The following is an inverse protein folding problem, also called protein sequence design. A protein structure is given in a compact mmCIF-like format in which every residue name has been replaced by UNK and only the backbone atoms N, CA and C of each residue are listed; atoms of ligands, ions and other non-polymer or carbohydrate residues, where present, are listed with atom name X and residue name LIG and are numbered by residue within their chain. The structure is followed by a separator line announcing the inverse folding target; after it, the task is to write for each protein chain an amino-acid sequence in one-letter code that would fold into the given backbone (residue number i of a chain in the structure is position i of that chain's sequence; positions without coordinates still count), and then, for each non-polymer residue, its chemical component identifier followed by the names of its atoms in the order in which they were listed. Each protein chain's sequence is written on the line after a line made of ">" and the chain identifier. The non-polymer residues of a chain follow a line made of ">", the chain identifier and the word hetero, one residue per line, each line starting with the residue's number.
data_IF_546948720000
#
_entry.id   IF_546948720000
#
_cell.length_a   1.000
_cell.length_b   1.000
_cell.length_c   1.000
_cell.angle_alpha   90.00
_cell.angle_beta   90.00
_cell.angle_gamma   90.00
#
_symmetry.space_group_name_H-M   'P 1'
#
loop_
_entity.id
_entity.type
_entity.pdbx_description
1 polymer ?
#
# COMPACT_ATOMS: atom_id res chain seq x y z
N UNK A 1 11.96 11.90 -7.49
CA UNK A 1 11.31 11.05 -7.15
C UNK A 1 12.53 10.70 -5.67
N UNK A 2 11.90 10.83 -4.32
CA UNK A 2 12.64 10.71 -3.36
C UNK A 2 11.41 9.00 -2.56
N UNK A 3 12.78 8.03 -2.43
CA UNK A 3 12.42 6.95 -2.08
C UNK A 3 12.74 7.36 -0.22
N UNK A 4 11.94 6.69 0.22
CA UNK A 4 12.05 6.64 2.17
C UNK A 4 14.12 5.97 1.83
N UNK A 5 14.68 7.23 2.46
CA UNK A 5 16.39 6.61 2.99
C UNK A 5 16.29 4.77 3.32
N UNK A 6 15.49 4.53 3.88
CA UNK A 6 15.49 2.85 4.58
C UNK A 6 14.83 2.15 4.05
N UNK A 7 13.75 2.35 3.10
CA UNK A 7 13.40 1.62 2.12
C UNK A 7 13.50 -0.28 2.07
N UNK A 8 14.94 -0.30 1.81
CA UNK A 8 15.28 -1.64 1.73
C UNK A 8 15.52 -2.37 2.49
N UNK A 9 15.39 -2.10 3.84
CA UNK A 9 15.87 -2.11 5.33
C UNK A 9 14.25 -2.79 5.88
N UNK A 10 13.10 -1.38 5.49
CA UNK A 10 12.13 -1.83 5.72
C UNK A 10 11.51 -3.03 4.96
N UNK A 11 11.62 -2.80 3.88
CA UNK A 11 11.14 -4.20 2.91
C UNK A 11 12.01 -5.17 3.42
N UNK A 12 12.69 -4.96 4.04
CA UNK A 12 13.22 -6.74 4.24
C UNK A 12 12.90 -7.45 5.67
N UNK A 13 12.47 -6.13 6.34
CA UNK A 13 11.70 -6.44 7.84
C UNK A 13 10.24 -6.93 7.33
N UNK A 14 9.47 -5.80 6.54
CA UNK A 14 7.83 -6.37 6.13
C UNK A 14 8.15 -7.52 5.50
N UNK A 15 8.65 -7.94 4.77
CA UNK A 15 9.04 -9.38 4.32
C UNK A 15 8.81 -10.37 5.57
N UNK A 16 10.09 -10.63 6.46
CA UNK A 16 10.28 -11.10 7.40
C UNK A 16 9.14 -11.24 8.30
N UNK A 17 8.52 -10.43 8.59
CA UNK A 17 7.24 -10.40 9.45
C UNK A 17 5.95 -11.30 8.62
N UNK A 18 5.78 -10.96 7.20
CA UNK A 18 4.80 -11.81 6.41
C UNK A 18 5.43 -13.17 6.50
N UNK A 19 6.22 -13.55 5.99
CA UNK A 19 6.68 -15.11 6.46
C UNK A 19 6.48 -15.67 7.57
N UNK A 20 6.87 -14.88 8.58
CA UNK A 20 6.18 -15.58 9.75
C UNK A 20 4.70 -15.46 10.08
N UNK A 21 4.09 -14.74 9.64
CA UNK A 21 2.69 -14.81 9.79
C UNK A 21 2.06 -16.01 8.70
N UNK A 22 2.34 -15.86 7.52
CA UNK A 22 2.12 -17.09 6.31
C UNK A 22 2.50 -18.31 7.12
N UNK A 23 3.85 -18.54 7.69
CA UNK A 23 4.42 -19.68 8.16
C UNK A 23 3.51 -20.44 9.04
N UNK A 24 3.49 -19.86 9.87
CA UNK A 24 2.05 -20.15 11.21
C UNK A 24 0.43 -20.58 10.34
N UNK A 25 0.28 -20.33 9.31
CA UNK A 25 -0.89 -20.89 8.78
C UNK A 25 -0.26 -21.87 7.77
N UNK A 26 0.51 -22.29 7.09
CA UNK A 26 1.13 -22.97 6.13
C UNK A 26 2.32 -22.77 5.93
N UNK A 27 3.44 -24.11 5.96
CA UNK A 27 4.39 -23.85 5.66
C UNK A 27 4.57 -23.70 4.08
N UNK A 28 5.96 -22.64 3.53
CA UNK A 28 5.99 -22.24 2.41
C UNK A 28 6.26 -23.33 1.35
N UNK A 29 6.07 -23.23 0.06
CA UNK A 29 6.18 -24.03 -1.16
C UNK A 29 7.65 -23.99 -1.64
N UNK A 30 8.56 -24.76 -2.33
CA UNK A 30 9.92 -24.36 -2.90
C UNK A 30 9.54 -23.45 -3.74
N UNK A 31 8.42 -23.02 -4.82
CA UNK A 31 8.25 -21.71 -5.72
C UNK A 31 8.07 -20.52 -4.45
N UNK A 32 7.56 -20.47 -3.91
CA UNK A 32 6.77 -19.61 -2.64
C UNK A 32 8.39 -19.16 -2.40
N UNK A 33 9.48 -20.18 -1.81
CA UNK A 33 11.28 -19.94 -1.40
C UNK A 33 12.12 -19.23 -2.33
N UNK A 34 11.90 -19.39 -3.57
CA UNK A 34 12.41 -18.53 -4.85
C UNK A 34 11.63 -17.32 -4.98
N UNK A 35 10.45 -17.26 -4.89
CA UNK A 35 9.85 -16.10 -5.15
C UNK A 35 10.66 -15.22 -4.37
N UNK A 36 10.90 -14.97 -2.80
CA UNK A 36 11.60 -14.35 -1.54
C UNK A 36 12.71 -14.53 -2.11
N UNK A 37 13.28 -15.14 -2.77
CA UNK A 37 15.04 -14.53 -2.86
C UNK A 37 14.75 -13.28 -4.09
N UNK A 38 13.90 -13.49 -5.42
CA UNK A 38 13.85 -12.57 -5.86
C UNK A 38 13.54 -11.64 -5.50
N UNK A 39 12.63 -11.83 -4.55
CA UNK A 39 11.99 -10.37 -4.10
C UNK A 39 12.73 -9.42 -3.06
N UNK A 40 13.36 -9.97 -2.69
CA UNK A 40 15.05 -9.76 -2.06
C UNK A 40 16.11 -8.98 -2.25
N UNK A 41 16.38 -9.79 -3.27
CA UNK A 41 17.01 -9.15 -4.51
C UNK A 41 16.89 -7.58 -5.08
N UNK A 42 15.66 -7.44 -5.19
CA UNK A 42 15.04 -6.53 -6.17
C UNK A 42 14.73 -5.53 -4.65
N UNK A 43 14.59 -5.56 -3.66
CA UNK A 43 14.35 -4.93 -1.96
C UNK A 43 15.48 -4.13 -2.16
N UNK A 44 16.87 -4.60 -2.63
CA UNK A 44 18.23 -4.39 -2.62
C UNK A 44 18.91 -3.17 -3.99
N UNK A 45 18.29 -3.69 -4.57
CA UNK A 45 18.47 -3.40 -5.57
C UNK A 45 18.01 -1.49 -5.79
N UNK A 46 18.54 -0.69 -6.57
CA UNK A 46 18.36 1.01 -6.65
C UNK A 46 17.54 1.00 -7.93
N UNK A 47 17.93 0.44 -8.55
CA UNK A 47 16.82 0.45 -9.95
C UNK A 47 15.13 -0.14 -9.74
N UNK A 48 15.31 -1.32 -9.59
CA UNK A 48 14.01 -1.51 -8.50
C UNK A 48 13.39 -0.74 -8.04
N UNK A 49 13.82 -0.66 -6.52
CA UNK A 49 13.43 0.48 -6.07
C UNK A 49 12.74 2.11 -6.43
N UNK A 50 13.35 2.62 -7.78
CA UNK A 50 13.03 3.97 -8.02
C UNK A 50 11.77 3.38 -9.53
N UNK A 51 11.68 2.39 -10.15
CA UNK A 51 11.21 2.28 -11.23
C UNK A 51 9.81 1.49 -10.97
N UNK A 52 8.51 1.48 -12.28
CA UNK A 52 7.58 0.58 -11.49
C UNK A 52 6.55 1.15 -10.79
N UNK A 53 6.73 2.19 -10.10
CA UNK A 53 5.76 2.77 -9.37
C UNK A 53 4.74 3.41 -10.22
N UNK A 54 3.26 3.09 -9.70
CA UNK A 54 2.59 4.12 -10.47
C UNK A 54 1.12 4.49 -9.79
N UNK A 55 0.22 5.08 -10.67
CA UNK A 55 -0.98 5.97 -9.92
C UNK A 55 -1.89 4.79 -10.95
N UNK A 56 -3.04 4.63 -9.74
CA UNK A 56 -4.59 4.89 -10.28
C UNK A 56 -5.62 5.26 -10.24
N UNK A 57 -5.38 5.58 -8.54
CA UNK A 57 -6.46 6.45 -7.60
C UNK A 57 -6.37 7.51 -7.72
N UNK A 58 -6.93 8.80 -7.16
CA UNK A 58 -6.64 10.34 -7.14
C UNK A 58 -6.16 10.46 -5.79
N UNK A 59 -5.22 11.47 -6.19
CA UNK A 59 -4.57 12.25 -5.31
C UNK A 59 -5.90 12.42 -3.43
N UNK A 60 -5.39 12.53 -2.49
CA UNK A 60 -5.95 13.16 -1.30
C UNK A 60 -5.39 14.05 -0.77
N UNK A 61 -6.29 15.04 -0.45
CA UNK A 61 -5.97 16.74 0.04
C UNK A 61 -6.39 16.62 1.51
N UNK A 62 -5.29 16.76 2.75
CA UNK A 62 -6.17 17.36 3.68
C UNK A 62 -6.02 18.28 4.10
N UNK A 63 -7.10 18.40 5.60
CA UNK A 63 -6.82 19.61 5.76
C UNK A 63 -6.16 20.72 5.65
N UNK A 64 -4.82 19.72 6.44
CA UNK A 64 -3.56 20.25 6.60
C UNK A 64 -2.86 20.96 5.23
N UNK A 65 -3.42 21.07 3.99
CA UNK A 65 -2.76 21.09 2.41
C UNK A 65 -2.16 20.32 2.43
N UNK A 66 -1.88 18.58 3.31
CA UNK A 66 -0.87 18.06 2.38
C UNK A 66 -1.59 16.98 1.55
N UNK A 67 -0.64 16.66 0.86
CA UNK A 67 -1.09 15.89 -0.48
C UNK A 67 -0.32 14.72 -0.80
N UNK A 68 -1.49 13.57 -0.88
CA UNK A 68 -0.96 12.60 -0.15
C UNK A 68 -1.36 11.63 -1.70
N UNK A 69 -0.40 11.05 -2.54
CA UNK A 69 -0.25 10.46 -3.82
C UNK A 69 -0.28 9.15 -3.57
N UNK A 70 -1.73 8.07 -3.93
CA UNK A 70 -1.38 6.89 -3.76
C UNK A 70 -0.58 6.45 -4.91
N UNK A 71 0.23 5.41 -4.35
CA UNK A 71 1.07 5.03 -5.50
C UNK A 71 1.03 2.97 -5.28
N UNK A 72 1.83 2.03 -6.20
CA UNK A 72 1.88 0.96 -5.76
C UNK A 72 2.36 0.55 -6.97
N UNK A 73 3.39 -0.73 -6.84
CA UNK A 73 4.30 -1.27 -8.09
C UNK A 73 3.91 -2.43 -8.08
N UNK A 74 3.54 -3.03 -8.88
CA UNK A 74 3.50 -4.55 -10.14
C UNK A 74 4.63 -5.60 -9.65
N UNK A 75 5.98 -4.80 -9.40
CA UNK A 75 7.33 -5.61 -9.22
C UNK A 75 7.11 -6.36 -7.93
N UNK A 76 6.88 -5.12 -6.82
CA UNK A 76 6.65 -5.46 -5.07
C UNK A 76 5.54 -6.00 -5.04
N UNK A 77 4.38 -6.12 -5.19
CA UNK A 77 2.88 -6.37 -5.44
C UNK A 77 2.46 -5.60 -4.11
N UNK A 78 3.01 -4.37 -3.93
CA UNK A 78 2.50 -3.77 -2.22
C UNK A 78 2.18 -1.90 -2.70
N UNK A 79 2.16 -1.08 -1.92
CA UNK A 79 2.04 0.32 -1.86
C UNK A 79 2.55 0.81 -1.28
N UNK A 80 2.45 2.09 -1.55
CA UNK A 80 3.08 3.39 -0.70
C UNK A 80 2.39 4.54 -1.11
N UNK A 81 2.96 5.61 -0.21
CA UNK A 81 2.07 7.03 -0.30
C UNK A 81 3.47 7.79 -0.56
N UNK A 82 3.41 8.56 -2.20
CA UNK A 82 4.60 9.85 -2.07
C UNK A 82 3.38 11.06 -1.42
N UNK A 83 4.18 12.12 -0.25
CA UNK A 83 3.40 12.80 0.52
C UNK A 83 4.00 14.33 -0.15
N UNK A 84 3.18 15.20 -0.48
CA UNK A 84 3.80 16.24 -0.42
C UNK A 84 3.20 17.24 0.88
N UNK A 85 4.24 18.20 1.26
CA UNK A 85 3.48 19.21 2.41
C UNK A 85 3.73 20.50 1.58
N UNK A 86 3.86 20.75 0.41
CA UNK A 86 4.21 22.27 -0.29
C UNK A 86 3.51 22.80 -1.22
N UNK A 87 2.62 21.55 -1.86
CA UNK A 87 1.45 21.86 -2.99
C UNK A 87 2.00 20.88 -4.21
N UNK A 88 2.98 19.94 -3.91
CA UNK A 88 3.88 19.34 -4.92
C UNK A 88 5.03 19.94 -5.12
N UNK A 89 5.76 21.03 -4.90
CA UNK A 89 6.52 21.45 -5.12
C UNK A 89 7.79 20.25 -4.79
N UNK A 90 8.17 19.35 -3.60
CA UNK A 90 8.81 18.49 -3.29
C UNK A 90 7.84 16.92 -3.04
N UNK A 91 8.23 16.22 -2.84
CA UNK A 91 7.88 14.71 -2.33
C UNK A 91 8.76 13.72 -1.63
N UNK A 92 8.10 13.54 -1.02
CA UNK A 92 8.64 12.16 -0.06
C UNK A 92 7.96 11.22 0.12
N UNK A 93 8.35 9.68 0.14
CA UNK A 93 7.91 8.60 0.35
C UNK A 93 7.16 8.47 1.69
N UNK A 94 5.98 8.07 1.94
CA UNK A 94 5.75 7.02 3.26
C UNK A 94 6.75 5.55 3.42
N UNK A 95 5.90 4.98 4.70
CA UNK A 95 6.72 3.66 4.52
C UNK A 95 5.82 2.53 3.89
N UNK A 96 6.52 1.57 3.21
CA UNK A 96 5.84 0.94 2.07
C UNK A 96 4.71 -0.65 2.95
N UNK A 97 3.28 -0.02 2.74
CA UNK A 97 2.55 -1.55 3.05
C UNK A 97 2.96 -2.59 2.58
N UNK A 98 3.26 -3.16 3.62
CA UNK A 98 3.99 -4.03 3.20
C UNK A 98 2.63 -5.81 3.67
N UNK A 99 1.54 -6.15 3.00
CA UNK A 99 0.92 -6.95 2.51
C UNK A 99 1.10 -8.22 1.79
N UNK A 100 1.71 -7.72 0.37
CA UNK A 100 1.70 -8.67 -0.74
C UNK A 100 0.04 -9.03 -1.16
N UNK A 101 0.19 -7.96 -2.59
CA UNK A 101 -1.25 -7.93 -3.07
C UNK A 101 -1.73 -7.35 -2.95
N UNK A 102 -1.36 -6.07 -2.32
CA UNK A 102 -1.80 -4.87 -2.52
C UNK A 102 -1.75 -3.69 -3.06
N UNK A 103 -2.34 -3.50 -4.26
CA UNK A 103 -1.98 -2.29 -4.98
C UNK A 103 -2.97 -1.48 -5.41
N UNK A 104 -2.91 -0.50 -5.97
CA UNK A 104 -3.88 0.01 -6.47
C UNK A 104 -4.64 1.01 -5.23
N UNK A 105 -4.32 1.75 -4.73
CA UNK A 105 -4.53 1.99 -3.50
C UNK A 105 -5.74 3.70 -3.78
N UNK A 106 -6.82 3.75 -2.55
CA UNK A 106 -7.74 4.92 -2.57
C UNK A 106 -7.57 4.87 -1.21
N UNK A 107 -7.26 6.63 -0.83
CA UNK A 107 -7.64 6.62 0.46
C UNK A 107 -8.20 7.67 0.60
N UNK A 108 -9.19 7.41 2.04
CA UNK A 108 -10.33 8.44 2.61
C UNK A 108 -10.02 8.59 3.90
N UNK A 109 -10.33 10.15 4.28
CA UNK A 109 -10.38 10.05 5.85
C UNK A 109 -11.47 10.25 6.75
N UNK A 110 -11.78 9.99 8.11
CA UNK A 110 -12.12 9.97 8.83
C UNK A 110 -12.66 11.14 9.61
N UNK A 111 -13.61 11.18 10.18
CA UNK A 111 -13.93 12.10 10.75
C UNK A 111 -12.75 12.49 12.42
N UNK A 112 -12.38 11.60 13.05
CA UNK A 112 -11.26 11.09 14.03
C UNK A 112 -9.62 11.61 13.46
N UNK A 113 -9.60 11.62 11.94
CA UNK A 113 -8.42 12.22 11.68
C UNK A 113 -8.07 11.28 10.66
N UNK A 114 -8.01 10.06 11.11
CA UNK A 114 -7.26 8.37 10.70
C UNK A 114 -7.58 8.66 9.15
N UNK A 115 -6.47 7.93 8.28
CA UNK A 115 -6.68 7.78 7.42
C UNK A 115 -6.97 6.10 7.08
N UNK A 116 -7.63 5.43 5.77
CA UNK A 116 -8.08 4.55 5.38
C UNK A 116 -7.24 4.24 3.74
N UNK A 117 -7.17 3.45 3.48
CA UNK A 117 -6.84 2.88 2.30
C UNK A 117 -7.58 1.56 2.32
N UNK A 118 -8.62 1.92 0.56
CA UNK A 118 -8.79 0.64 0.18
C UNK A 118 -7.91 0.00 -1.10
N UNK A 119 -7.82 -1.24 -0.99
CA UNK A 119 -6.83 -1.67 -2.20
C UNK A 119 -7.45 -3.14 -2.82
N UNK A 120 -6.77 -2.90 -3.92
CA UNK A 120 -6.97 -4.23 -4.87
C UNK A 120 -6.29 -5.23 -4.54
N UNK A 121 -6.57 -6.26 -4.57
CA UNK A 121 -6.04 -7.60 -4.02
C UNK A 121 -5.54 -8.21 -5.18
N UNK A 122 -4.22 -7.98 -5.55
CA UNK A 122 -3.58 -8.77 -6.74
C UNK A 122 -2.96 -10.14 -6.49
N UNK A 123 -3.41 -11.47 -5.81
CA UNK A 123 -2.70 -12.55 -5.07
C UNK A 123 -4.01 -13.28 -4.74
N UNK A 124 -3.82 -14.12 -3.92
CA UNK A 124 -4.75 -15.43 -3.75
C UNK A 124 -6.13 -15.17 -2.54
N UNK A 125 -5.92 -14.00 -1.87
CA UNK A 125 -6.72 -13.38 -0.78
C UNK A 125 -8.20 -13.31 -1.32
N UNK A 126 -8.49 -12.85 -2.58
CA UNK A 126 -9.83 -12.77 -3.02
C UNK A 126 -10.91 -11.76 -2.52
N UNK A 127 -10.60 -10.66 -1.49
CA UNK A 127 -10.96 -9.78 -0.79
C UNK A 127 -10.48 -8.29 -1.02
N UNK A 128 -11.19 -7.17 -0.70
CA UNK A 128 -10.48 -5.60 -0.52
C UNK A 128 -9.31 -5.86 0.56
N UNK A 129 -8.39 -5.14 0.26
CA UNK A 129 -7.42 -5.15 1.15
C UNK A 129 -7.79 -3.72 1.79
N UNK A 130 -7.46 -3.60 3.21
CA UNK A 130 -7.33 -2.28 3.64
C UNK A 130 -6.43 -2.40 5.04
N UNK A 131 -5.71 -0.68 4.89
CA UNK A 131 -4.71 -0.73 5.94
C UNK A 131 -5.21 0.87 6.83
N UNK A 132 -4.74 1.17 7.87
CA UNK A 132 -4.55 2.72 8.24
C UNK A 132 -3.72 3.20 8.73
N UNK A 133 -3.79 4.88 8.86
CA UNK A 133 -2.85 5.47 9.13
C UNK A 133 -3.65 6.38 10.43
N UNK A 134 -2.49 6.36 11.49
CA UNK A 134 -2.44 7.95 12.17
C UNK A 134 -2.11 8.79 12.13
N UNK A 135 -1.23 8.96 11.07
CA UNK A 135 0.24 9.84 11.35
C UNK A 135 0.29 10.77 9.88
N UNK A 136 -1.17 11.26 9.23
CA UNK A 136 -0.80 12.10 8.17
C UNK A 136 -0.44 10.94 6.98
N UNK A 137 -0.93 9.55 7.10
CA UNK A 137 -0.25 8.80 6.26
C UNK A 137 1.12 8.36 6.21
N UNK A 138 2.73 8.66 6.63
CA UNK A 138 3.75 8.40 6.75
C UNK A 138 3.39 6.62 7.11
N UNK A 139 3.32 6.56 8.04
CA UNK A 139 3.21 5.05 8.73
C UNK A 139 1.76 4.47 7.87
N UNK A 140 1.66 2.88 7.86
CA UNK A 140 0.10 2.30 7.86
C UNK A 140 0.60 0.97 8.84
N UNK A 141 -0.90 1.47 9.44
CA UNK A 141 -0.83 -0.58 10.12
C UNK A 141 -0.80 -1.67 9.22
N UNK A 142 -0.91 -3.00 10.33
CA UNK A 142 -0.96 -4.09 9.20
C UNK A 142 -1.73 -4.15 8.28
N UNK A 143 -1.63 -4.85 7.25
CA UNK A 143 -2.51 -4.65 5.85
C UNK A 143 -3.47 -6.13 5.93
N UNK A 144 -4.82 -5.67 6.54
CA UNK A 144 -5.60 -6.85 6.63
C UNK A 144 -6.52 -6.64 5.21
N UNK A 145 -8.01 -7.45 5.73
CA UNK A 145 -9.32 -7.68 4.29
C UNK A 145 -10.26 -7.20 4.95
N UNK A 146 -10.59 -6.98 4.35
CA UNK A 146 -12.25 -6.53 4.06
C UNK A 146 -12.96 -7.92 3.89
N UNK A 147 -14.70 -7.85 4.30
CA UNK A 147 -15.25 -9.07 3.96
C UNK A 147 -15.90 -8.95 2.59
N UNK A 148 -15.41 -8.24 1.90
CA UNK A 148 -15.87 -7.68 0.74
C UNK A 148 -15.09 -8.52 -0.39
N UNK A 149 -15.25 -9.30 -0.89
CA UNK A 149 -14.98 -10.18 -2.37
C UNK A 149 -14.16 -9.29 -3.64
N UNK A 150 -13.14 -9.40 -4.00
CA UNK A 150 -12.45 -9.02 -4.75
C UNK A 150 -11.77 -9.64 -6.09
N UNK A 151 -12.35 -10.02 -6.99
CA UNK A 151 -11.19 -10.75 -7.75
C UNK A 151 -10.36 -10.51 -8.90
N UNK A 152 -9.56 -9.39 -8.27
CA UNK A 152 -7.94 -8.73 -8.64
C UNK A 152 -8.98 -7.85 -9.44
N UNK A 153 -10.04 -6.80 -9.02
CA UNK A 153 -10.08 -5.52 -10.02
C UNK A 153 -9.84 -4.73 -8.90
N UNK A 154 -9.80 -3.76 -9.96
CA UNK A 154 -9.66 -2.10 -9.15
C UNK A 154 -10.51 -1.54 -8.34
N UNK A 155 -10.31 -0.84 -7.08
CA UNK A 155 -11.57 -0.09 -6.16
C UNK A 155 -11.11 0.93 -6.54
N UNK A 156 -12.54 2.32 -6.01
CA UNK A 156 -12.11 3.28 -5.55
C UNK A 156 -12.90 3.69 -4.70
N UNK A 157 -13.11 4.89 -4.24
CA UNK A 157 -13.74 5.46 -3.27
C UNK A 157 -14.00 7.06 -2.84
N UNK A 158 -14.82 7.44 -2.53
CA UNK A 158 -14.70 8.63 -2.02
C UNK A 158 -15.85 9.13 -1.15
N UNK A 159 -15.16 10.46 -0.49
CA UNK A 159 -15.78 10.49 0.71
C UNK A 159 -17.52 11.66 0.31
N UNK A 160 -18.65 11.31 0.61
CA UNK A 160 -19.35 12.55 0.26
C UNK A 160 -19.61 13.38 0.91
N UNK A 161 -20.33 14.58 0.34
CA UNK A 161 -21.02 15.39 1.24
C UNK A 161 -21.41 15.44 2.25
N UNK A 162 -22.26 14.50 2.66
CA UNK A 162 -22.79 14.30 3.86
C UNK A 162 -22.39 13.10 4.67
N UNK A 163 -20.98 13.06 4.21
CA UNK A 163 -20.08 12.29 5.43
C UNK A 163 -20.13 10.77 4.77
N UNK A 164 -20.87 10.61 4.23
CA UNK A 164 -20.98 8.80 3.68
C UNK A 164 -19.77 8.53 2.81
N UNK A 165 -19.21 7.19 2.95
CA UNK A 165 -18.22 6.66 1.60
C UNK A 165 -19.03 5.67 0.67
N UNK A 166 -18.52 6.06 -0.40
CA UNK A 166 -19.26 5.53 -1.90
C UNK A 166 -17.86 4.65 -2.33
N UNK A 167 -17.97 3.60 -2.02
CA UNK A 167 -16.94 2.54 -2.27
C UNK A 167 -17.53 1.82 -4.04
N UNK A 168 -15.97 2.26 -4.80
CA UNK A 168 -16.99 1.50 -6.29
C UNK A 168 -16.01 -0.06 -6.21
N UNK A 169 -16.36 -1.34 -6.44
CA UNK A 169 -15.70 -2.41 -6.48
C UNK A 169 -16.44 -3.77 -7.62
N UNK A 170 -15.57 -4.48 -8.11
CA UNK A 170 -16.46 -5.60 -8.37
C UNK A 170 -16.34 -6.76 -7.88
#
# INVERSE_FOLDING_TARGET
>A
WLKPDDFNEEGQQGLVEFVKRKVQEKPLTEEEKAKLVIFRERLADKLYQRLGWQVRCKPTVLPSGRLILPLYSDTYSFSLMAISDDNGATWKASKPLMGFGNIQPTVLRRDDGTLVTYMRENGPVNKIRVAESKDDGMTWGPVGNLPIPNPGAGVDAVRLQNGHWFLVYN
#
